data_IF_169291622738
#
_entry.id   IF_169291622738
#
_cell.length_a   1.000
_cell.length_b   1.000
_cell.length_c   1.000
_cell.angle_alpha   90.00
_cell.angle_beta   90.00
_cell.angle_gamma   90.00
#
_symmetry.space_group_name_H-M   'P 1'
#
loop_
_entity.id
_entity.type
_entity.pdbx_description
1 polymer ?
#
# COMPACT_ATOMS: atom_id res chain seq x y z
N UNK A 1 -11.79 -21.12 -5.14
CA UNK A 1 -12.08 -21.42 -3.33
C UNK A 1 -11.08 -21.64 -2.73
N UNK A 2 -9.99 -21.52 -1.75
CA UNK A 2 -9.57 -22.90 -0.94
C UNK A 2 -10.59 -23.35 0.43
N UNK A 3 -11.76 -24.03 0.14
CA UNK A 3 -12.25 -24.39 0.94
C UNK A 3 -11.55 -25.15 2.19
N UNK A 4 -10.55 -25.72 2.09
CA UNK A 4 -9.08 -26.17 3.26
C UNK A 4 -9.01 -25.40 3.92
N UNK A 5 -8.61 -24.32 3.33
CA UNK A 5 -7.80 -22.91 4.22
C UNK A 5 -8.77 -22.38 5.35
N UNK A 6 -10.44 -21.87 4.28
CA UNK A 6 -11.55 -21.55 4.85
C UNK A 6 -11.84 -22.60 6.12
N UNK A 7 -12.13 -23.97 6.00
CA UNK A 7 -12.14 -25.15 7.37
C UNK A 7 -11.12 -25.08 8.45
N UNK A 8 -9.61 -24.85 7.83
CA UNK A 8 -8.93 -24.80 9.05
C UNK A 8 -9.10 -23.43 9.82
N UNK A 9 -9.01 -22.04 9.25
CA UNK A 9 -9.68 -21.31 9.73
C UNK A 9 -10.91 -20.74 11.12
N UNK A 10 -11.92 -21.74 10.17
CA UNK A 10 -13.00 -21.97 11.42
C UNK A 10 -12.36 -23.03 12.25
N UNK A 11 -12.03 -23.81 12.23
CA UNK A 11 -11.36 -24.90 13.31
C UNK A 11 -10.67 -24.28 14.26
N UNK A 12 -9.50 -23.91 13.59
CA UNK A 12 -8.95 -22.90 14.50
C UNK A 12 -9.20 -21.63 15.74
N UNK A 13 -10.73 -21.26 15.09
CA UNK A 13 -11.26 -20.09 15.80
C UNK A 13 -12.06 -20.52 16.71
N UNK A 14 -12.57 -21.75 16.10
CA UNK A 14 -13.45 -22.75 17.41
C UNK A 14 -12.43 -23.10 18.60
N UNK A 15 -11.27 -23.67 18.03
CA UNK A 15 -10.34 -24.57 19.01
C UNK A 15 -9.43 -23.56 19.94
N UNK A 16 -9.56 -21.90 19.80
CA UNK A 16 -8.39 -21.15 20.01
C UNK A 16 -9.51 -19.76 20.58
N UNK A 17 -10.47 -19.68 20.42
CA UNK A 17 -11.21 -18.71 21.19
C UNK A 17 -10.98 -17.20 20.30
N UNK A 18 -9.57 -16.94 19.75
CA UNK A 18 -9.07 -15.83 19.10
C UNK A 18 -9.66 -15.48 17.85
N UNK A 19 -10.01 -14.51 18.12
CA UNK A 19 -10.87 -13.39 16.75
C UNK A 19 -9.77 -13.20 16.02
N UNK A 20 -8.64 -13.48 15.99
CA UNK A 20 -7.28 -12.95 14.72
C UNK A 20 -7.10 -14.07 14.51
N UNK A 21 -7.53 -15.50 14.08
CA UNK A 21 -7.23 -16.23 14.02
C UNK A 21 -6.90 -16.06 12.03
N UNK A 22 -5.56 -15.89 11.80
CA UNK A 22 -5.40 -15.93 9.61
C UNK A 22 -6.36 -16.50 9.27
N UNK A 23 -6.88 -15.63 8.37
CA UNK A 23 -7.95 -15.78 8.35
C UNK A 23 -7.69 -16.52 6.51
N UNK A 24 -8.08 -17.92 6.24
CA UNK A 24 -8.16 -18.67 4.81
C UNK A 24 -9.13 -17.55 3.42
N UNK A 25 -8.59 -16.59 3.47
CA UNK A 25 -9.56 -15.53 2.59
C UNK A 25 -8.76 -15.77 1.36
N UNK A 26 -9.50 -16.47 0.23
CA UNK A 26 -9.20 -16.36 -0.93
C UNK A 26 -8.75 -15.04 -2.00
N UNK A 27 -8.20 -15.20 -3.12
CA UNK A 27 -7.62 -13.42 -3.45
C UNK A 27 -9.03 -13.16 -3.58
N UNK A 28 -9.97 -13.51 -4.64
CA UNK A 28 -11.54 -13.39 -5.22
C UNK A 28 -12.33 -13.27 -3.53
N UNK A 29 -12.26 -13.48 -2.48
CA UNK A 29 -13.19 -12.51 -1.22
C UNK A 29 -12.16 -11.79 -0.61
N UNK A 30 -10.93 -11.05 -0.97
CA UNK A 30 -9.93 -9.62 -0.70
C UNK A 30 -10.96 -8.95 -1.90
N UNK A 31 -10.79 -9.43 -2.81
CA UNK A 31 -11.30 -8.56 -4.22
C UNK A 31 -12.67 -8.05 -3.71
N UNK A 32 -14.00 -9.16 -3.91
CA UNK A 32 -15.08 -8.75 -2.94
C UNK A 32 -15.47 -7.79 -1.93
N UNK A 33 -14.15 -8.05 -0.84
CA UNK A 33 -13.62 -7.45 0.38
C UNK A 33 -13.54 -5.38 -0.06
N UNK A 34 -12.49 -5.53 -1.34
CA UNK A 34 -12.38 -4.46 -1.64
C UNK A 34 -12.90 -3.33 -2.26
N UNK A 35 -13.98 -4.16 -3.04
CA UNK A 35 -14.49 -3.06 -4.45
C UNK A 35 -16.23 -2.73 -3.50
N UNK A 36 -16.87 -4.32 -2.94
CA UNK A 36 -18.54 -4.24 -3.01
C UNK A 36 -18.79 -3.95 -1.47
N UNK A 37 -18.15 -4.15 -0.14
CA UNK A 37 -17.54 -4.29 0.89
C UNK A 37 -17.91 -3.18 1.99
N UNK A 38 -18.62 -2.95 2.97
CA UNK A 38 -18.49 -1.55 4.01
C UNK A 38 -16.90 -2.33 5.10
N UNK A 39 -16.35 -1.91 5.81
CA UNK A 39 -15.35 -1.55 6.70
C UNK A 39 -15.84 -2.31 7.82
N UNK A 40 -16.93 -2.56 8.17
CA UNK A 40 -17.76 -3.14 9.42
C UNK A 40 -17.47 -4.18 9.37
N UNK A 41 -17.25 -5.13 10.69
CA UNK A 41 -16.93 -6.35 10.89
C UNK A 41 -17.91 -6.96 11.42
N UNK A 42 -18.66 -7.93 10.77
CA UNK A 42 -19.63 -8.71 10.99
C UNK A 42 -19.94 -10.06 10.32
N UNK A 43 -20.61 -10.78 10.60
CA UNK A 43 -21.13 -12.11 10.25
C UNK A 43 -21.52 -11.79 8.84
N UNK A 44 -22.62 -11.23 8.49
CA UNK A 44 -23.47 -11.04 7.30
C UNK A 44 -22.44 -10.69 6.26
N UNK A 45 -21.71 -9.35 6.93
CA UNK A 45 -20.79 -9.09 5.81
C UNK A 45 -19.51 -10.24 5.40
N UNK A 46 -19.04 -11.23 5.84
CA UNK A 46 -18.59 -12.55 5.52
C UNK A 46 -18.96 -13.23 5.29
N UNK A 47 -20.34 -13.78 5.42
CA UNK A 47 -21.04 -14.11 4.34
C UNK A 47 -21.51 -13.63 2.74
N UNK A 48 -21.51 -12.39 2.83
CA UNK A 48 -21.62 -11.83 1.52
C UNK A 48 -20.59 -11.49 0.86
N UNK A 49 -19.55 -11.45 1.91
CA UNK A 49 -18.40 -11.85 0.75
C UNK A 49 -17.51 -12.95 0.13
N UNK A 50 -18.12 -14.38 0.90
CA UNK A 50 -18.57 -15.08 0.36
C UNK A 50 -18.93 -15.79 -0.89
N UNK A 51 -20.60 -15.00 -0.76
CA UNK A 51 -21.01 -14.88 -2.28
C UNK A 51 -20.71 -14.30 -3.24
N UNK A 52 -20.35 -13.12 -3.10
CA UNK A 52 -19.68 -12.72 -4.15
C UNK A 52 -18.79 -12.78 -4.52
N UNK A 53 -17.56 -13.32 -3.79
CA UNK A 53 -16.55 -14.14 -3.76
C UNK A 53 -16.58 -15.07 -5.05
N UNK A 54 -17.85 -16.31 -4.99
CA UNK A 54 -18.14 -17.04 -6.35
C UNK A 54 -19.01 -16.52 -7.39
N UNK A 55 -19.71 -15.22 -7.03
CA UNK A 55 -20.39 -14.60 -8.35
C UNK A 55 -18.91 -14.62 -9.23
N UNK A 56 -17.79 -13.92 -8.70
CA UNK A 56 -17.15 -12.79 -9.33
C UNK A 56 -15.64 -14.14 -9.80
N UNK A 57 -15.79 -15.11 -8.94
CA UNK A 57 -15.11 -16.68 -9.55
C UNK A 57 -15.95 -17.08 -10.84
N UNK A 58 -17.40 -16.75 -10.80
CA UNK A 58 -18.29 -17.19 -12.13
C UNK A 58 -17.70 -16.41 -12.89
N UNK A 59 -17.81 -15.24 -13.14
CA UNK A 59 -17.83 -14.29 -14.30
C UNK A 59 -16.48 -13.80 -14.92
N UNK A 60 -15.49 -14.07 -14.24
CA UNK A 60 -13.66 -13.46 -14.19
C UNK A 60 -12.62 -14.79 -14.20
N UNK A 61 -11.93 -14.20 -15.21
CA UNK A 61 -10.96 -15.44 -14.79
C UNK A 61 -10.06 -15.43 -13.56
N UNK A 62 -9.04 -15.90 -13.41
CA UNK A 62 -8.37 -16.46 -12.68
C UNK A 62 -7.06 -15.03 -12.57
N UNK A 63 -6.55 -14.76 -13.77
CA UNK A 63 -5.93 -13.35 -14.35
C UNK A 63 -6.49 -12.18 -14.00
N UNK A 64 -7.73 -12.07 -14.32
CA UNK A 64 -8.76 -11.18 -13.89
C UNK A 64 -9.04 -10.53 -12.43
N UNK A 65 -8.85 -11.59 -12.44
CA UNK A 65 -9.37 -11.64 -10.36
C UNK A 65 -7.60 -11.02 -10.21
N UNK A 66 -7.14 -11.52 -10.36
CA UNK A 66 -5.67 -11.39 -10.01
C UNK A 66 -4.82 -9.67 -10.01
N UNK A 67 -5.37 -9.44 -11.08
CA UNK A 67 -5.10 -8.32 -12.07
C UNK A 67 -5.96 -6.79 -11.04
N UNK A 68 -7.10 -7.70 -10.63
CA UNK A 68 -8.38 -6.28 -9.60
C UNK A 68 -7.52 -6.14 -8.68
N UNK A 69 -7.59 -6.86 -7.98
CA UNK A 69 -6.64 -7.79 -6.66
C UNK A 69 -5.43 -6.58 -7.07
N UNK A 70 -4.17 -6.81 -7.64
CA UNK A 70 -2.90 -6.10 -7.36
C UNK A 70 -3.35 -4.52 -7.68
N UNK A 71 -3.90 -4.28 -8.40
CA UNK A 71 -4.37 -2.67 -8.61
C UNK A 71 -5.47 -1.95 -7.79
N UNK A 72 -6.05 -2.90 -6.68
CA UNK A 72 -6.56 -2.16 -5.56
C UNK A 72 -6.04 -2.04 -4.01
N UNK A 73 -4.99 -3.67 -4.50
CA UNK A 73 -4.52 -3.78 -3.02
C UNK A 73 -3.59 -1.96 -2.05
N UNK A 74 -3.97 -2.42 -1.11
CA UNK A 74 -2.90 -1.26 -0.59
C UNK A 74 -1.45 -1.80 -0.23
N UNK A 75 -0.61 -0.85 -0.47
CA UNK A 75 1.07 -1.15 0.10
C UNK A 75 1.48 0.20 1.18
N UNK A 76 0.65 0.19 2.01
CA UNK A 76 1.55 1.22 2.80
C UNK A 76 1.52 2.78 2.40
N UNK A 77 2.36 3.45 2.98
CA UNK A 77 2.38 5.04 2.35
C UNK A 77 1.19 5.66 1.71
N UNK A 78 0.08 5.14 1.21
CA UNK A 78 -0.70 6.08 1.14
C UNK A 78 -0.88 5.20 -0.97
N UNK A 79 0.18 4.13 -0.86
CA UNK A 79 0.35 3.50 -2.57
C UNK A 79 -0.91 2.91 -2.58
N UNK A 80 -2.05 3.07 -3.68
CA UNK A 80 -3.01 1.91 -4.06
C UNK A 80 -2.54 0.94 -5.09
N UNK A 81 -2.77 -0.06 -5.57
CA UNK A 81 -2.10 -0.76 -6.68
C UNK A 81 -1.08 -1.03 -6.77
N UNK A 82 0.07 -2.04 -7.51
CA UNK A 82 1.23 -2.58 -7.24
C UNK A 82 2.15 -1.67 -8.16
N UNK A 83 1.42 -0.75 -9.38
CA UNK A 83 2.08 0.11 -9.94
C UNK A 83 2.37 1.30 -9.42
N UNK A 84 1.63 2.26 -8.50
CA UNK A 84 1.88 3.21 -7.70
C UNK A 84 2.95 2.66 -6.37
N UNK A 85 3.03 1.35 -6.03
CA UNK A 85 3.56 1.03 -4.64
C UNK A 85 5.36 0.78 -5.91
N UNK A 86 5.07 0.35 -6.90
CA UNK A 86 6.70 0.55 -7.45
C UNK A 86 7.09 1.67 -7.76
N UNK A 87 6.63 2.69 -7.97
CA UNK A 87 6.81 3.79 -8.13
C UNK A 87 7.43 4.59 -7.08
N UNK A 88 6.32 4.26 -6.03
CA UNK A 88 6.76 5.19 -4.86
C UNK A 88 7.84 4.45 -4.11
N UNK A 89 8.30 3.02 -3.91
CA UNK A 89 9.43 2.63 -3.34
C UNK A 89 10.78 2.22 -3.84
N UNK A 90 10.41 2.38 -5.23
CA UNK A 90 11.85 2.16 -6.20
C UNK A 90 11.89 2.72 -7.70
N UNK A 91 10.83 4.16 -7.47
CA UNK A 91 11.34 4.87 -8.63
C UNK A 91 11.06 4.29 -10.10
N UNK A 92 10.68 2.59 -10.45
CA UNK A 92 10.67 2.39 -11.48
C UNK A 92 9.11 2.00 -11.97
N UNK A 93 9.03 1.54 -13.07
CA UNK A 93 7.97 0.77 -13.57
C UNK A 93 7.73 -0.69 -13.20
N UNK A 94 6.46 -1.35 -13.35
CA UNK A 94 6.76 -2.68 -12.96
C UNK A 94 7.33 -3.51 -13.52
N UNK A 95 7.88 -2.82 -15.21
CA UNK A 95 8.47 -4.09 -16.15
C UNK A 95 9.99 -3.89 -16.06
N UNK A 96 10.73 -2.67 -15.06
CA UNK A 96 11.61 -2.19 -14.81
C UNK A 96 12.38 -3.05 -13.44
N UNK A 97 11.29 -3.74 -12.51
CA UNK A 97 11.49 -3.93 -11.45
C UNK A 97 12.08 -5.45 -11.53
N UNK A 98 13.50 -5.58 -10.56
CA UNK A 98 14.36 -6.69 -10.38
C UNK A 98 13.84 -7.90 -9.19
N UNK A 99 13.93 -8.93 -9.12
CA UNK A 99 13.35 -10.14 -9.03
C UNK A 99 13.48 -9.95 -6.97
N UNK A 100 14.52 -9.10 -6.68
CA UNK A 100 14.46 -8.82 -5.05
C UNK A 100 13.24 -7.70 -4.76
N UNK A 101 13.62 -6.82 -5.61
CA UNK A 101 12.01 -5.90 -5.59
C UNK A 101 10.88 -6.51 -6.00
N UNK A 102 10.07 -7.16 -6.87
CA UNK A 102 9.32 -7.69 -7.10
C UNK A 102 8.73 -8.62 -6.07
N UNK A 103 9.66 -9.02 -5.43
CA UNK A 103 9.35 -10.20 -4.13
C UNK A 103 9.17 -9.67 -2.97
N UNK A 104 9.85 -8.26 -2.72
CA UNK A 104 9.79 -7.47 -1.52
C UNK A 104 8.36 -6.62 -1.94
N UNK A 105 7.64 -6.31 -2.96
CA UNK A 105 6.47 -5.75 -3.16
C UNK A 105 5.23 -6.86 -2.79
N UNK A 106 5.45 -7.94 -3.14
CA UNK A 106 4.69 -8.97 -2.75
C UNK A 106 5.00 -9.53 -1.46
N UNK A 107 6.05 -9.08 -0.39
CA UNK A 107 6.04 -9.29 0.73
C UNK A 107 4.67 -8.27 1.76
N UNK A 108 4.56 -7.07 1.05
CA UNK A 108 4.04 -6.03 1.31
C UNK A 108 2.61 -5.82 2.08
N UNK A 109 1.85 -6.56 1.18
CA UNK A 109 0.20 -6.77 1.42
C UNK A 109 -0.18 -7.60 2.70
N UNK A 110 1.10 -8.09 3.48
CA UNK A 110 0.90 -9.02 4.61
C UNK A 110 0.64 -7.75 5.75
N UNK A 111 1.35 -6.80 5.85
CA UNK A 111 1.74 -5.65 6.74
C UNK A 111 1.64 -4.24 5.86
N UNK A 112 1.06 -3.72 5.04
CA UNK A 112 1.15 -2.78 4.34
C UNK A 112 1.50 -1.33 5.33
N UNK A 113 1.28 -1.59 6.46
CA UNK A 113 1.51 -0.22 7.36
C UNK A 113 3.12 0.07 8.48
N UNK A 114 3.24 -1.95 8.37
CA UNK A 114 4.19 -1.75 9.60
C UNK A 114 5.85 -2.77 9.08
N UNK A 115 5.24 -3.07 7.81
CA UNK A 115 6.32 -4.21 7.50
C UNK A 115 6.46 -3.75 5.53
N UNK A 116 6.31 -2.55 5.64
CA UNK A 116 6.95 -2.23 4.21
C UNK A 116 8.33 -1.53 4.04
N UNK A 117 9.67 -0.91 3.25
CA UNK A 117 10.63 -0.89 3.32
C UNK A 117 11.18 0.56 3.92
N UNK A 118 10.20 1.34 4.23
CA UNK A 118 9.95 2.61 5.35
C UNK A 118 10.11 2.55 5.94
N UNK A 119 8.81 2.08 6.37
CA UNK A 119 8.67 1.55 8.58
C UNK A 119 9.45 0.92 8.97
N UNK A 120 9.81 -0.10 8.15
CA UNK A 120 10.67 -1.49 8.91
C UNK A 120 11.22 -2.10 8.19
N UNK A 121 12.48 -2.10 7.57
CA UNK A 121 13.00 -2.32 6.23
C UNK A 121 13.24 -3.87 6.71
N UNK A 122 13.67 -3.93 7.98
CA UNK A 122 14.06 -5.46 8.39
C UNK A 122 13.12 -6.88 8.53
N UNK A 123 11.93 -6.41 8.94
CA UNK A 123 10.60 -6.59 8.59
C UNK A 123 10.23 -6.85 7.45
N UNK A 124 10.35 -6.15 6.45
CA UNK A 124 10.44 -6.27 4.75
C UNK A 124 11.53 -6.98 4.06
N UNK A 125 11.91 -7.20 4.85
CA UNK A 125 14.01 -8.20 3.97
C UNK A 125 13.42 -9.37 4.81
N UNK A 126 13.10 -9.50 6.18
CA UNK A 126 12.91 -11.21 6.20
C UNK A 126 11.44 -11.53 5.59
N UNK A 127 10.46 -10.69 5.62
CA UNK A 127 9.15 -11.26 4.88
C UNK A 127 9.40 -11.50 3.24
N UNK A 128 10.43 -10.67 2.75
CA UNK A 128 10.57 -10.85 1.11
C UNK A 128 11.55 -12.53 1.25
N UNK A 129 12.59 -12.90 2.10
CA UNK A 129 13.54 -13.30 2.36
C UNK A 129 12.53 -14.88 2.86
N UNK A 130 12.32 -15.02 3.84
CA UNK A 130 11.85 -16.19 4.53
C UNK A 130 10.42 -16.59 3.96
N UNK A 131 9.83 -15.92 3.48
CA UNK A 131 8.19 -16.40 2.26
C UNK A 131 8.39 -16.14 1.70
N UNK A 132 8.56 -15.19 0.27
CA UNK A 132 8.34 -15.02 -0.98
C UNK A 132 9.38 -16.01 -1.66
N UNK A 133 10.47 -15.41 -1.56
CA UNK A 133 11.68 -16.40 -2.35
C UNK A 133 11.91 -17.32 -2.28
N UNK A 134 11.62 -17.89 -0.64
CA UNK A 134 11.60 -19.18 -0.35
C UNK A 134 9.84 -20.12 -1.40
N UNK A 135 9.24 -19.56 -1.27
CA UNK A 135 8.03 -20.14 -2.13
C UNK A 135 7.94 -19.61 -4.25
N UNK A 136 8.87 -18.92 -4.06
CA UNK A 136 9.19 -18.96 -5.62
C UNK A 136 10.40 -19.94 -5.72
N UNK A 137 11.01 -20.52 -5.35
CA UNK A 137 12.54 -21.32 -5.50
C UNK A 137 11.49 -23.21 -5.34
N UNK A 138 10.52 -22.80 -4.80
CA UNK A 138 9.93 -24.36 -4.49
C UNK A 138 8.97 -25.03 -5.88
N UNK A 139 8.43 -23.69 -6.35
CA UNK A 139 7.83 -24.17 -7.92
C UNK A 139 8.09 -23.88 -9.20
N UNK A 140 10.15 -24.01 -9.08
CA UNK A 140 10.85 -23.28 -10.15
C UNK A 140 10.59 -22.02 -10.92
N UNK A 141 9.83 -21.10 -10.27
CA UNK A 141 9.45 -20.24 -10.62
C UNK A 141 10.45 -19.38 -11.06
N UNK A 142 11.23 -18.81 -9.58
CA UNK A 142 13.20 -18.64 -9.91
C UNK A 142 14.18 -20.03 -9.47
N UNK A 143 15.19 -19.93 -10.82
CA UNK A 143 16.30 -20.92 -10.35
C UNK A 143 16.41 -20.57 -8.63
N UNK A 144 17.30 -21.08 -8.45
CA UNK A 144 18.33 -21.30 -6.71
C UNK A 144 18.78 -20.14 -6.70
N UNK A 145 19.84 -20.09 -7.96
CA UNK A 145 20.17 -19.20 -7.87
C UNK A 145 20.33 -17.64 -7.97
N UNK A 146 18.92 -17.21 -8.80
CA UNK A 146 18.34 -16.43 -9.01
C UNK A 146 17.62 -15.80 -7.36
N UNK A 147 17.22 -16.79 -6.97
CA UNK A 147 16.70 -16.20 -5.62
C UNK A 147 17.76 -16.61 -4.06
N UNK A 148 19.18 -17.06 -4.82
CA UNK A 148 19.90 -16.89 -4.24
C UNK A 148 20.61 -15.03 -3.97
N UNK A 149 20.54 -14.85 -5.34
CA UNK A 149 21.28 -13.34 -5.52
C UNK A 149 20.19 -12.56 -5.20
N UNK A 150 18.86 -12.27 -5.35
CA UNK A 150 17.81 -11.81 -5.11
C UNK A 150 17.83 -11.47 -3.38
N UNK A 151 18.25 -12.75 -2.97
CA UNK A 151 18.21 -12.79 -1.15
C UNK A 151 19.46 -12.13 -0.57
N UNK A 152 20.34 -12.02 -1.45
CA UNK A 152 21.45 -11.05 -1.31
C UNK A 152 21.97 -9.21 -0.88
N UNK A 153 20.77 -8.90 -2.21
CA UNK A 153 20.35 -7.54 -2.24
C UNK A 153 19.89 -7.01 -0.95
N UNK A 154 20.43 -5.97 -0.26
CA UNK A 154 19.43 -4.98 0.62
C UNK A 154 18.62 -4.18 -0.10
N UNK A 155 17.92 -4.44 1.18
CA UNK A 155 16.60 -3.78 0.69
C UNK A 155 16.72 -2.05 0.49
N UNK A 156 16.55 -0.77 -0.67
CA UNK A 156 17.12 -0.27 -1.22
C UNK A 156 16.37 1.03 0.05
N UNK A 157 16.87 2.26 0.25
CA UNK A 157 16.32 3.10 0.95
C UNK A 157 15.30 3.70 -0.36
N UNK A 158 14.20 4.46 0.02
CA UNK A 158 13.22 4.74 -0.90
C UNK A 158 13.66 5.72 -1.98
N UNK A 159 13.23 6.17 -2.82
CA UNK A 159 14.16 6.66 -3.93
C UNK A 159 13.55 8.27 -3.66
N UNK A 160 14.62 8.91 -3.59
CA UNK A 160 14.31 10.64 -3.57
C UNK A 160 12.63 11.21 -3.98
N UNK A 161 12.39 12.00 -3.06
CA UNK A 161 11.31 12.41 -3.72
C UNK A 161 11.42 12.94 -5.36
N UNK A 162 10.72 12.61 -6.75
CA UNK A 162 11.22 13.55 -8.01
C UNK A 162 11.59 14.77 -7.83
N UNK A 163 12.28 14.80 -8.65
CA UNK A 163 12.71 16.49 -9.13
C UNK A 163 11.32 17.20 -9.37
N UNK A 164 11.25 18.19 -8.29
CA UNK A 164 9.65 18.74 -8.99
C UNK A 164 8.57 18.53 -8.06
N UNK A 165 8.56 17.73 -7.10
CA UNK A 165 8.03 17.43 -5.90
C UNK A 165 7.25 18.33 -4.75
N UNK A 166 6.61 19.27 -4.85
CA UNK A 166 6.17 20.13 -4.82
C UNK A 166 5.64 20.20 -3.12
N UNK A 167 6.53 20.65 -2.03
CA UNK A 167 5.80 20.49 -0.21
C UNK A 167 5.51 21.72 -0.61
N UNK A 168 4.15 21.52 -0.56
CA UNK A 168 3.05 22.51 0.10
C UNK A 168 1.53 21.91 0.17
N UNK A 169 1.89 21.38 1.51
CA UNK A 169 0.64 21.12 2.19
C UNK A 169 -0.72 21.88 2.30
N UNK A 170 -0.28 23.25 2.87
CA UNK A 170 -1.35 24.59 2.83
C UNK A 170 -1.56 24.74 1.34
N UNK A 171 -1.48 24.93 0.50
CA UNK A 171 -1.87 25.01 -0.46
C UNK A 171 -2.73 24.05 -1.17
N UNK A 172 -2.22 22.74 -1.38
CA UNK A 172 -2.89 21.74 -1.42
C UNK A 172 -4.35 21.55 -0.47
N UNK A 173 -4.24 21.86 0.72
CA UNK A 173 -5.58 22.23 1.59
C UNK A 173 -6.27 22.98 0.53
N UNK A 174 -6.09 24.69 0.95
CA UNK A 174 -6.79 25.46 0.29
C UNK A 174 -7.26 24.61 -1.07
N UNK A 175 -6.68 24.29 -2.44
CA UNK A 175 -7.43 24.05 -3.19
C UNK A 175 -8.41 22.91 -3.04
N UNK A 176 -8.37 22.10 -1.94
CA UNK A 176 -9.18 20.41 -1.48
C UNK A 176 -10.45 21.59 -1.17
N UNK A 177 -10.48 22.21 -0.23
CA UNK A 177 -11.57 22.90 0.09
C UNK A 177 -12.29 23.59 -0.77
N UNK A 178 -11.48 24.06 -1.53
CA UNK A 178 -12.46 25.18 -2.95
C UNK A 178 -12.81 23.97 -3.76
N UNK A 179 -12.13 23.16 -3.95
CA UNK A 179 -12.54 21.79 -5.03
C UNK A 179 -14.00 20.97 -4.24
N UNK A 180 -13.94 21.42 -2.84
CA UNK A 180 -15.19 20.60 -2.50
C UNK A 180 -16.22 21.55 -2.15
N UNK A 181 -16.18 22.39 -1.97
CA UNK A 181 -16.96 23.82 -2.03
C UNK A 181 -17.76 24.21 -3.38
N UNK A 182 -16.96 23.84 -4.78
CA UNK A 182 -17.35 23.95 -6.17
C UNK A 182 -18.58 22.79 -6.65
N UNK A 183 -17.65 21.58 -5.79
CA UNK A 183 -17.56 20.24 -6.72
C UNK A 183 -18.56 18.75 -5.92
N UNK A 184 -18.87 19.65 -4.43
CA UNK A 184 -18.90 18.56 -3.86
C UNK A 184 -18.00 17.56 -2.80
N UNK A 185 -18.10 16.75 -2.09
CA UNK A 185 -17.56 15.55 -1.35
C UNK A 185 -16.99 14.89 -2.16
N UNK A 186 -17.87 14.67 -3.16
CA UNK A 186 -17.25 13.57 -4.38
C UNK A 186 -15.94 13.74 -5.28
N UNK A 187 -15.94 15.10 -5.26
CA UNK A 187 -14.74 15.24 -5.82
C UNK A 187 -13.51 14.89 -5.66
N UNK A 188 -13.24 14.41 -4.05
CA UNK A 188 -12.21 13.54 -3.71
C UNK A 188 -11.81 12.53 -4.27
N UNK A 189 -13.04 11.52 -4.47
CA UNK A 189 -12.97 10.48 -5.00
C UNK A 189 -12.63 10.27 -6.56
N UNK A 190 -13.21 11.65 -7.43
CA UNK A 190 -12.66 11.37 -8.83
C UNK A 190 -12.44 11.39 -9.89
N UNK A 191 -10.90 11.61 -9.23
CA UNK A 191 -9.69 12.25 -9.89
C UNK A 191 -9.50 13.65 -10.73
N UNK A 192 -10.13 14.56 -10.05
CA UNK A 192 -10.40 15.94 -10.53
C UNK A 192 -8.90 16.47 -10.69
N UNK A 193 -8.19 16.79 -11.93
CA UNK A 193 -6.90 17.05 -12.12
C UNK A 193 -7.27 18.70 -11.11
N UNK A 194 -6.13 19.41 -10.25
CA UNK A 194 -6.40 20.70 -9.94
C UNK A 194 -5.14 21.27 -10.37
N UNK A 195 -4.69 22.62 -10.94
CA UNK A 195 -3.54 22.98 -11.94
C UNK A 195 -3.41 24.65 -10.75
N UNK A 196 -2.51 24.70 -10.32
CA UNK A 196 -2.17 26.01 -9.42
C UNK A 196 -1.29 26.42 -9.97
N UNK A 197 -1.22 28.25 -9.63
CA UNK A 197 -0.41 29.17 -10.39
C UNK A 197 1.00 29.14 -9.17
N UNK A 198 1.08 28.15 -8.53
CA UNK A 198 2.09 28.31 -7.44
C UNK A 198 3.42 27.82 -8.53
N UNK A 199 4.50 28.91 -8.17
CA UNK A 199 5.64 28.17 -8.72
C UNK A 199 6.51 27.54 -7.97
N UNK A 200 7.21 26.94 -8.28
CA UNK A 200 7.82 25.56 -7.03
C UNK A 200 8.81 26.20 -6.66
N UNK A 201 9.67 26.78 -7.27
CA UNK A 201 11.19 27.48 -6.70
C UNK A 201 10.92 28.30 -5.04
N UNK A 202 9.80 29.51 -5.92
CA UNK A 202 8.76 30.05 -4.50
C UNK A 202 8.22 29.58 -3.48
N UNK A 203 7.63 28.74 -3.56
CA UNK A 203 6.82 27.99 -2.96
C UNK A 203 7.67 26.85 -1.51
N UNK A 204 9.25 26.57 -2.27
CA UNK A 204 10.33 25.96 -1.75
C UNK A 204 10.64 26.72 -0.84
N UNK A 205 11.16 27.76 -1.35
CA UNK A 205 11.93 29.01 -0.88
C UNK A 205 11.56 29.52 0.85
N UNK A 206 10.15 29.78 0.29
CA UNK A 206 9.32 30.47 1.38
C UNK A 206 8.43 29.33 2.31
N UNK A 207 8.63 27.91 2.03
CA UNK A 207 8.36 26.96 3.21
C UNK A 207 9.71 26.79 4.13
N UNK A 208 10.83 26.74 3.50
CA UNK A 208 12.18 27.04 4.45
C UNK A 208 12.26 28.11 4.91
N UNK A 209 11.92 29.19 4.41
CA UNK A 209 12.19 30.53 5.30
C UNK A 209 11.31 30.74 6.05
N UNK A 210 10.02 30.05 6.11
CA UNK A 210 9.23 30.25 7.31
C UNK A 210 9.38 28.87 8.51
N UNK A 211 9.64 28.10 8.32
CA UNK A 211 10.25 27.00 9.06
C UNK A 211 11.26 27.35 10.06
N UNK A 212 12.57 27.78 9.14
CA UNK A 212 13.58 28.50 9.74
C UNK A 212 13.40 29.81 10.61
N UNK A 213 12.42 30.30 10.43
CA UNK A 213 11.92 31.58 11.12
C UNK A 213 11.35 31.26 12.07
N UNK A 214 10.71 30.05 12.25
CA UNK A 214 9.70 29.56 13.68
C UNK A 214 10.54 28.82 14.26
N UNK A 215 11.61 28.14 13.91
CA UNK A 215 12.83 27.61 14.29
C UNK A 215 13.10 28.30 15.46
N UNK A 216 13.79 29.62 14.98
CA UNK A 216 14.71 30.60 15.36
C UNK A 216 13.58 31.48 16.66
N UNK A 217 12.17 31.28 16.33
CA UNK A 217 11.38 32.57 17.08
C UNK A 217 10.99 31.51 17.97
N UNK A 218 11.04 30.60 18.15
CA UNK A 218 10.31 29.24 19.22
C UNK A 218 11.62 29.11 20.49
N UNK A 219 12.65 29.29 20.19
CA UNK A 219 13.71 28.88 21.73
C UNK A 219 13.43 30.38 22.17
N UNK A 220 13.58 31.75 21.30
CA UNK A 220 13.83 33.35 21.88
C UNK A 220 12.65 33.22 23.00
N UNK A 221 11.03 32.69 22.33
CA UNK A 221 10.03 33.19 23.27
C UNK A 221 9.12 32.87 23.67
N UNK A 222 9.68 31.19 24.30
CA UNK A 222 9.11 29.94 25.08
C UNK A 222 7.78 29.24 24.51
N UNK A 223 7.56 29.50 23.01
CA UNK A 223 7.08 29.16 22.44
C UNK A 223 6.66 27.08 22.85
N UNK A 224 6.31 26.68 22.79
CA UNK A 224 6.22 25.19 22.46
C UNK A 224 6.55 25.29 20.87
N UNK A 225 7.59 24.18 20.92
CA UNK A 225 8.04 24.00 19.58
C UNK A 225 6.90 23.31 18.84
N UNK A 226 6.83 23.11 17.32
CA UNK A 226 6.97 22.53 16.26
C UNK A 226 6.69 21.13 16.93
N UNK A 227 6.68 20.56 17.08
CA UNK A 227 7.09 18.63 17.20
C UNK A 227 6.49 18.06 16.61
#
# INVERSE_FOLDING_TARGET
MDYRGIARAVWLRAATGDRRVPGGSAIAQQVARQFCLSAEYSYTRKLAEILLARKIESELSKDEIFELYLNKSFFGNRAYGVAAAAEFYYGKKLNELDLDEMASLAGIPKFPSSGNPISNPERARQRRDNSVLQRLAAPKVASPAEADAAHAVPIPPPPPEPPGALSAPYPAALVRQEMIARFGGDVVNKGYPGTTTIDATLQESAHLLVRDGLLLYGPRHRSPGLG
#
